data_IF_250877048473
#
_entry.id   IF_250877048473
#
_cell.length_a   1.000
_cell.length_b   1.000
_cell.length_c   1.000
_cell.angle_alpha   90.00
_cell.angle_beta   90.00
_cell.angle_gamma   90.00
#
_symmetry.space_group_name_H-M   'P 1'
#
loop_
_entity.id
_entity.type
_entity.pdbx_description
1 polymer ?
#
# COMPACT_ATOMS: atom_id res chain seq x y z
N UNK A 1 23.71 30.65 -6.11
CA UNK A 1 23.49 28.97 -5.96
C UNK A 1 22.91 28.71 -7.10
N UNK A 2 23.33 27.35 -8.23
CA UNK A 2 22.64 27.71 -9.19
C UNK A 2 21.64 26.26 -8.53
N UNK A 3 20.21 26.82 -8.84
CA UNK A 3 18.83 25.74 -8.50
C UNK A 3 19.14 24.57 -8.98
N UNK A 4 18.86 23.34 -8.43
CA UNK A 4 19.16 22.45 -8.97
C UNK A 4 17.98 21.85 -9.43
N UNK A 5 17.51 21.77 -10.82
CA UNK A 5 16.24 21.50 -11.20
C UNK A 5 16.30 20.09 -10.73
N UNK A 6 15.02 19.76 -10.30
CA UNK A 6 14.78 17.96 -10.01
C UNK A 6 13.84 17.75 -11.29
N UNK A 7 14.17 16.92 -11.82
CA UNK A 7 13.75 16.18 -13.17
C UNK A 7 13.26 14.75 -12.68
N UNK A 8 12.00 15.07 -12.30
CA UNK A 8 11.51 14.01 -11.90
C UNK A 8 10.95 13.23 -13.29
N UNK A 9 11.39 11.39 -13.15
CA UNK A 9 11.63 10.73 -13.92
C UNK A 9 9.63 10.55 -14.30
N UNK A 10 9.95 10.81 -15.68
CA UNK A 10 8.39 10.40 -16.78
C UNK A 10 7.63 9.29 -16.47
N UNK A 11 6.63 9.34 -16.30
CA UNK A 11 6.32 8.32 -15.73
C UNK A 11 5.89 7.44 -17.35
N UNK A 12 6.18 5.93 -17.34
CA UNK A 12 6.56 5.21 -18.35
C UNK A 12 5.19 5.60 -19.17
N UNK A 13 5.55 5.40 -20.46
CA UNK A 13 4.05 5.43 -21.62
C UNK A 13 3.17 3.93 -21.60
N UNK A 14 3.71 2.73 -21.09
CA UNK A 14 2.50 1.72 -21.09
C UNK A 14 1.83 1.61 -19.49
N UNK A 15 1.78 2.75 -18.90
CA UNK A 15 1.17 3.18 -17.34
C UNK A 15 0.01 3.85 -17.86
N UNK A 16 -1.52 3.08 -18.23
CA UNK A 16 -2.37 3.80 -17.83
C UNK A 16 -2.70 4.64 -16.85
N UNK A 17 -2.07 3.93 -15.34
CA UNK A 17 -2.71 4.77 -14.25
C UNK A 17 -1.72 6.09 -13.41
N UNK A 18 -2.47 7.00 -13.74
CA UNK A 18 -1.70 8.02 -12.73
C UNK A 18 -1.93 8.24 -11.61
N UNK A 19 -1.07 8.15 -10.68
CA UNK A 19 -0.92 8.32 -9.26
C UNK A 19 -1.00 10.12 -9.39
N UNK A 20 -2.28 10.18 -8.65
CA UNK A 20 -2.19 11.64 -7.90
C UNK A 20 -1.75 12.21 -6.68
N UNK A 21 -0.69 13.22 -6.27
CA UNK A 21 -0.30 13.68 -4.97
C UNK A 21 -1.10 14.05 -4.16
N UNK A 22 -2.26 14.74 -5.03
CA UNK A 22 -3.48 15.50 -4.61
C UNK A 22 -4.86 15.71 -5.28
N UNK A 23 -5.81 15.90 -4.67
CA UNK A 23 -7.05 16.07 -5.37
C UNK A 23 -7.07 17.54 -6.45
N UNK A 24 -6.43 18.22 -6.19
CA UNK A 24 -6.08 19.29 -6.86
C UNK A 24 -5.24 18.87 -8.46
N UNK A 25 -4.27 17.95 -8.42
CA UNK A 25 -3.35 17.55 -9.09
C UNK A 25 -4.14 16.29 -10.21
N UNK A 26 -5.36 15.82 -9.43
CA UNK A 26 -6.04 14.92 -10.33
C UNK A 26 -7.19 15.86 -10.93
N UNK A 27 -8.23 17.36 -10.88
CA UNK A 27 -8.35 18.16 -11.20
C UNK A 27 -7.61 18.64 -12.26
N UNK A 28 -6.72 19.20 -12.12
CA UNK A 28 -5.96 20.04 -13.27
C UNK A 28 -6.19 21.28 -13.58
N UNK A 29 -6.73 21.82 -12.51
CA UNK A 29 -7.53 23.21 -12.72
C UNK A 29 -6.25 24.27 -12.59
N UNK A 30 -6.75 25.72 -13.21
CA UNK A 30 -5.67 26.26 -13.68
C UNK A 30 -5.17 26.94 -12.34
N UNK A 31 -6.11 27.13 -11.03
CA UNK A 31 -5.72 27.83 -10.32
C UNK A 31 -4.25 27.08 -9.17
N UNK A 32 -4.65 25.82 -9.26
CA UNK A 32 -3.65 24.46 -8.96
C UNK A 32 -2.38 24.80 -9.56
N UNK A 33 -2.43 25.05 -11.64
CA UNK A 33 -1.37 25.21 -12.19
C UNK A 33 -0.53 26.25 -11.78
N UNK A 34 -1.33 27.48 -11.30
CA UNK A 34 -0.93 28.60 -10.95
C UNK A 34 0.28 28.36 -9.51
N UNK A 35 -0.62 27.68 -8.60
CA UNK A 35 -0.37 27.68 -7.46
C UNK A 35 0.86 26.90 -7.33
N UNK A 36 1.23 26.03 -7.54
CA UNK A 36 2.51 25.21 -7.77
C UNK A 36 3.43 25.56 -8.97
N UNK A 37 3.33 26.41 -9.56
CA UNK A 37 4.36 27.37 -10.69
C UNK A 37 4.93 28.28 -10.07
N UNK A 38 4.36 29.04 -8.89
CA UNK A 38 4.77 29.91 -7.77
C UNK A 38 5.12 30.30 -6.88
N UNK A 39 6.56 30.28 -6.54
CA UNK A 39 7.48 30.44 -5.66
C UNK A 39 7.16 30.87 -4.34
N UNK A 40 6.05 32.31 -4.33
CA UNK A 40 6.02 32.97 -3.54
C UNK A 40 4.37 33.19 -3.33
N UNK A 41 3.28 32.92 -2.36
CA UNK A 41 2.09 33.97 -2.68
C UNK A 41 1.76 34.98 -3.25
N UNK A 42 0.99 35.68 -4.13
CA UNK A 42 0.37 36.44 -4.77
C UNK A 42 0.34 37.87 -3.19
N UNK A 43 1.07 39.09 -3.81
CA UNK A 43 1.26 39.92 -2.58
C UNK A 43 1.99 39.79 -1.13
N UNK A 44 2.74 38.63 -1.14
CA UNK A 44 4.24 39.09 -0.49
C UNK A 44 5.24 40.12 -0.51
N UNK A 45 5.02 40.66 -1.85
CA UNK A 45 6.17 41.75 -2.06
C UNK A 45 5.72 42.85 -2.65
N UNK A 46 4.49 43.60 -2.10
CA UNK A 46 3.88 44.73 -2.54
C UNK A 46 3.98 45.77 -1.43
N UNK A 47 4.69 45.66 -0.24
CA UNK A 47 4.68 46.62 1.02
C UNK A 47 6.34 46.40 1.12
N UNK A 48 6.91 47.25 0.11
CA UNK A 48 8.38 47.52 -0.10
C UNK A 48 7.92 49.58 0.37
N UNK A 49 7.25 50.14 -0.64
CA UNK A 49 8.06 51.90 -0.58
C UNK A 49 6.80 52.36 0.02
N UNK A 50 7.31 53.73 -0.02
CA UNK A 50 6.51 54.64 1.08
C UNK A 50 5.49 55.52 0.70
N UNK A 51 5.91 55.74 -0.92
CA UNK A 51 5.42 56.01 -1.93
C UNK A 51 3.50 55.85 -2.00
N UNK A 52 3.63 54.32 -2.07
CA UNK A 52 2.07 53.86 -2.69
C UNK A 52 1.70 53.58 -1.74
N UNK A 53 1.34 54.67 -0.26
CA UNK A 53 0.52 54.42 0.84
C UNK A 53 -1.04 55.19 0.34
N UNK A 54 -0.27 56.37 -0.52
CA UNK A 54 -1.42 57.49 -0.78
C UNK A 54 -2.45 56.73 -1.70
N UNK A 55 -1.94 55.98 -3.21
CA UNK A 55 -2.71 55.18 -4.07
C UNK A 55 -3.04 53.86 -3.63
N UNK A 56 -2.73 53.08 -2.69
CA UNK A 56 -2.91 52.23 -1.46
C UNK A 56 -4.48 52.38 -0.94
N UNK A 57 -5.11 53.45 -0.68
CA UNK A 57 -6.10 53.64 0.69
C UNK A 57 -7.33 53.34 -0.79
N UNK A 58 -7.20 53.98 -2.27
CA UNK A 58 -8.32 53.75 -2.68
C UNK A 58 -8.40 52.58 -4.08
N UNK A 59 -7.09 52.03 -4.31
CA UNK A 59 -6.97 50.79 -4.80
C UNK A 59 -7.52 49.91 -3.75
N UNK A 60 -6.60 49.83 -2.60
CA UNK A 60 -7.67 48.27 -1.59
C UNK A 60 -9.06 48.93 -1.61
N UNK A 61 -9.50 49.91 -1.57
CA UNK A 61 -11.34 50.37 -1.48
C UNK A 61 -11.65 49.33 -2.52
N UNK A 62 -10.67 49.36 -3.79
CA UNK A 62 -11.39 49.08 -5.19
C UNK A 62 -11.28 47.41 -5.18
N UNK A 63 -10.06 47.19 -4.67
CA UNK A 63 -9.93 46.03 -4.41
C UNK A 63 -10.78 45.05 -3.58
N UNK A 64 -11.22 45.68 -2.43
CA UNK A 64 -11.83 45.17 -1.43
C UNK A 64 -13.38 45.27 -2.22
N UNK A 65 -13.85 46.41 -2.84
CA UNK A 65 -15.20 46.01 -3.91
C UNK A 65 -15.19 44.46 -4.40
N UNK A 66 -13.81 44.87 -5.33
CA UNK A 66 -14.04 43.83 -6.30
C UNK A 66 -13.73 42.67 -5.56
N UNK A 67 -13.19 42.19 -4.49
CA UNK A 67 -13.46 41.47 -3.47
C UNK A 67 -14.51 40.77 -3.04
N UNK A 68 -15.83 41.98 -2.97
CA UNK A 68 -16.69 41.87 -2.29
C UNK A 68 -17.76 41.18 -3.41
N UNK A 69 -17.91 41.89 -4.67
CA UNK A 69 -18.26 41.65 -5.63
C UNK A 69 -18.30 40.24 -5.81
N UNK A 70 -16.69 39.85 -6.24
CA UNK A 70 -16.26 38.49 -6.41
C UNK A 70 -16.82 37.43 -5.78
N UNK A 71 -16.98 38.06 -4.43
CA UNK A 71 -17.42 36.62 -3.17
C UNK A 71 -18.79 36.71 -3.58
N UNK A 72 -19.86 38.31 -4.27
CA UNK A 72 -21.14 37.87 -3.82
C UNK A 72 -20.84 36.95 -5.29
N UNK A 73 -20.83 37.17 -6.55
CA UNK A 73 -21.20 36.06 -7.26
C UNK A 73 -20.56 34.59 -7.07
N UNK A 74 -19.23 34.72 -6.24
CA UNK A 74 -18.92 33.06 -5.63
C UNK A 74 -19.49 32.43 -4.85
N UNK A 75 -20.84 33.00 -4.70
CA UNK A 75 -21.94 32.36 -3.80
C UNK A 75 -22.23 30.75 -3.91
N UNK A 76 -21.69 30.52 -5.38
CA UNK A 76 -22.02 29.21 -6.12
C UNK A 76 -21.18 28.25 -4.98
N UNK A 77 -20.17 28.63 -4.69
CA UNK A 77 -18.79 27.84 -3.82
C UNK A 77 -19.95 27.79 -2.24
N UNK A 78 -20.84 27.88 -2.01
CA UNK A 78 -22.10 27.65 -0.70
C UNK A 78 -22.58 26.66 -1.07
N UNK A 79 -22.61 25.85 -2.19
CA UNK A 79 -23.85 24.74 -2.49
C UNK A 79 -23.27 23.66 -2.33
N UNK A 80 -22.73 23.26 -1.06
CA UNK A 80 -22.68 21.58 -0.34
C UNK A 80 -23.14 21.22 -1.47
N UNK A 81 -22.39 20.27 -2.16
CA UNK A 81 -23.21 18.88 -2.62
C UNK A 81 -24.39 18.12 -2.10
N UNK A 82 -25.24 17.39 -2.60
CA UNK A 82 -26.17 16.77 -2.19
C UNK A 82 -25.88 15.36 -1.63
N UNK A 83 -25.43 14.86 -0.41
CA UNK A 83 -24.34 13.25 -0.35
C UNK A 83 -25.24 12.27 0.28
N UNK A 84 -25.69 11.44 -0.38
CA UNK A 84 -26.30 9.92 0.17
C UNK A 84 -25.85 9.57 0.95
N UNK A 85 -26.47 9.46 2.15
CA UNK A 85 -26.19 8.13 3.01
C UNK A 85 -27.27 6.87 3.04
N UNK A 86 -26.40 5.52 2.54
CA UNK A 86 -26.90 4.74 2.13
C UNK A 86 -26.73 3.56 3.04
N UNK A 87 -27.77 3.53 4.10
CA UNK A 87 -27.54 2.38 4.82
C UNK A 87 -27.50 0.83 4.51
N UNK A 88 -27.14 -0.14 5.37
CA UNK A 88 -27.39 -1.23 5.02
C UNK A 88 -28.75 -1.71 5.01
N UNK A 89 -29.03 -2.59 3.81
CA UNK A 89 -30.62 -3.62 4.21
C UNK A 89 -30.67 -4.65 4.81
N UNK A 90 -29.40 -5.21 5.43
CA UNK A 90 -29.14 -6.44 6.13
C UNK A 90 -28.11 -6.18 7.04
N UNK A 91 -27.98 -5.33 7.84
CA UNK A 91 -27.16 -5.01 9.11
C UNK A 91 -26.36 -6.22 9.43
N UNK A 92 -24.99 -6.51 9.36
CA UNK A 92 -24.09 -7.92 10.00
C UNK A 92 -24.24 -7.23 11.64
N UNK A 93 -24.46 -8.10 12.72
CA UNK A 93 -24.56 -7.98 14.16
C UNK A 93 -23.47 -7.25 14.80
N UNK A 94 -22.28 -7.60 14.37
CA UNK A 94 -20.92 -7.40 15.04
C UNK A 94 -20.12 -6.00 14.26
N UNK A 95 -20.94 -5.35 13.08
CA UNK A 95 -20.63 -4.01 12.39
C UNK A 95 -21.61 -3.12 13.26
N UNK A 96 -20.74 -1.89 13.91
CA UNK A 96 -21.61 -0.58 14.36
C UNK A 96 -21.27 0.21 13.23
N UNK A 97 -21.39 0.97 12.21
CA UNK A 97 -21.11 2.04 11.41
C UNK A 97 -20.56 3.25 12.41
N UNK A 98 -19.30 3.45 11.77
CA UNK A 98 -18.22 4.45 12.69
C UNK A 98 -17.65 4.04 13.60
N UNK A 99 -17.64 2.93 14.08
CA UNK A 99 -16.78 1.97 15.30
C UNK A 99 -16.18 1.30 14.57
N UNK A 100 -14.70 1.38 14.82
CA UNK A 100 -13.57 0.28 14.34
C UNK A 100 -13.94 -1.02 15.02
N UNK A 101 -13.81 -2.16 13.91
CA UNK A 101 -13.76 -3.74 14.62
C UNK A 101 -12.30 -4.08 13.61
N UNK A 102 -12.13 -4.76 15.01
CA UNK A 102 -10.07 -4.96 15.11
C UNK A 102 -10.04 -6.41 14.49
N UNK A 103 -9.80 -7.02 13.34
CA UNK A 103 -9.34 -8.41 13.21
C UNK A 103 -8.06 -9.01 13.59
N UNK A 104 -7.87 -10.21 14.31
CA UNK A 104 -6.55 -10.80 14.05
C UNK A 104 -6.59 -11.69 12.95
N UNK A 105 -4.87 -10.89 12.44
CA UNK A 105 -5.00 -11.88 10.95
C UNK A 105 -3.20 -11.81 10.80
N UNK A 106 -2.60 -12.37 9.94
CA UNK A 106 -1.29 -12.41 9.60
C UNK A 106 -0.87 -12.52 7.49
N UNK A 107 0.27 -11.46 7.53
CA UNK A 107 1.07 -11.18 6.37
C UNK A 107 1.89 -12.61 6.03
N UNK A 108 1.39 -13.43 5.36
CA UNK A 108 2.81 -14.45 4.46
C UNK A 108 4.44 -13.43 4.54
N UNK A 109 5.49 -14.46 4.85
CA UNK A 109 6.89 -13.80 4.73
C UNK A 109 7.37 -15.46 4.12
N UNK A 110 8.92 -15.14 3.51
CA UNK A 110 9.30 -16.56 3.35
C UNK A 110 10.19 -17.07 4.62
N UNK A 111 10.25 -16.31 5.48
CA UNK A 111 10.38 -16.78 6.66
C UNK A 111 9.61 -17.03 7.82
N UNK A 112 8.24 -17.47 7.43
CA UNK A 112 7.30 -16.97 8.22
C UNK A 112 6.03 -16.92 8.06
N UNK A 113 5.61 -15.80 8.99
CA UNK A 113 4.36 -14.53 8.91
C UNK A 113 4.29 -13.90 10.02
N UNK A 114 4.31 -12.31 9.68
CA UNK A 114 4.21 -11.45 10.27
C UNK A 114 2.54 -11.07 11.02
N UNK A 115 2.52 -11.17 12.25
CA UNK A 115 1.06 -11.58 12.94
C UNK A 115 0.41 -9.85 13.08
N UNK A 116 -0.50 -9.98 12.82
CA UNK A 116 -1.66 -8.58 12.52
C UNK A 116 -2.66 -8.44 12.90
N UNK A 117 -2.97 -6.92 13.66
CA UNK A 117 -4.07 -6.79 13.91
C UNK A 117 -4.58 -5.96 12.76
N UNK A 118 -5.65 -5.94 12.19
CA UNK A 118 -5.93 -4.90 11.20
C UNK A 118 -7.68 -4.50 11.44
N UNK A 119 -7.64 -2.75 11.72
CA UNK A 119 -8.56 -2.01 11.98
C UNK A 119 -9.44 -1.92 10.92
N UNK A 120 -10.40 -2.35 10.81
CA UNK A 120 -11.18 -2.07 9.67
C UNK A 120 -12.60 -1.24 10.16
N UNK A 121 -12.96 -0.70 9.48
CA UNK A 121 -14.31 0.35 9.48
C UNK A 121 -15.55 -0.40 8.37
N UNK A 122 -16.54 -0.81 8.93
CA UNK A 122 -17.52 -1.60 7.68
C UNK A 122 -16.84 -2.71 7.05
N UNK A 123 -15.89 -3.17 7.36
CA UNK A 123 -15.97 -4.38 6.42
C UNK A 123 -14.50 -3.63 5.90
N UNK A 124 -14.02 -2.72 5.77
CA UNK A 124 -12.72 -1.97 4.93
C UNK A 124 -11.73 -2.08 5.91
N UNK A 125 -10.31 -2.70 5.56
CA UNK A 125 -9.51 -2.70 6.38
C UNK A 125 -8.82 -1.08 6.04
N UNK A 126 -8.05 -0.59 7.01
CA UNK A 126 -7.83 0.96 6.80
C UNK A 126 -6.58 0.96 7.32
N UNK A 127 -6.03 0.36 8.61
CA UNK A 127 -4.67 0.25 9.02
C UNK A 127 -4.59 -1.10 9.30
N UNK A 128 -3.36 -1.78 9.59
CA UNK A 128 -2.54 -2.65 9.95
C UNK A 128 -1.99 -2.53 11.49
N UNK A 129 -1.74 -3.01 12.44
CA UNK A 129 -1.17 -3.04 13.41
C UNK A 129 -0.36 -4.25 13.81
N UNK A 130 0.33 -4.21 14.63
CA UNK A 130 1.46 -5.24 15.42
C UNK A 130 0.16 -6.64 16.16
N UNK A 131 0.08 -7.92 16.50
CA UNK A 131 -0.67 -8.20 17.44
C UNK A 131 0.28 -8.67 18.86
N UNK A 132 -0.45 -7.52 19.57
CA UNK A 132 0.23 -7.70 20.98
C UNK A 132 0.32 -9.03 21.68
N UNK A 133 -0.83 -9.90 21.36
CA UNK A 133 -0.97 -11.34 22.14
C UNK A 133 0.11 -12.39 21.49
N UNK A 134 0.53 -11.99 20.36
CA UNK A 134 1.60 -13.09 19.62
C UNK A 134 2.80 -13.09 20.64
N UNK A 135 3.98 -14.15 20.53
CA UNK A 135 5.02 -14.49 21.09
C UNK A 135 5.98 -13.20 20.42
N UNK A 136 5.82 -13.15 18.46
CA UNK A 136 6.82 -12.57 17.93
C UNK A 136 5.70 -11.24 18.08
N UNK A 137 5.54 -9.96 18.44
CA UNK A 137 4.81 -8.65 18.82
C UNK A 137 5.35 -7.51 18.70
N UNK A 138 6.65 -7.69 18.15
CA UNK A 138 7.64 -6.94 18.19
C UNK A 138 7.15 -5.41 16.53
N UNK A 139 6.40 -5.12 16.49
CA UNK A 139 5.82 -4.18 16.09
C UNK A 139 5.19 -4.79 14.27
N UNK A 140 5.47 -4.11 13.54
CA UNK A 140 5.39 -4.01 11.54
C UNK A 140 6.38 -3.05 10.93
N UNK A 141 6.59 -3.59 10.17
CA UNK A 141 7.66 -2.88 8.89
C UNK A 141 7.04 -2.30 7.98
N UNK A 142 7.70 -1.19 7.46
CA UNK A 142 6.92 -0.72 6.43
C UNK A 142 6.25 -1.56 5.17
N UNK A 143 7.10 -2.63 4.75
CA UNK A 143 5.78 -3.49 3.85
C UNK A 143 4.57 -3.93 4.16
N UNK A 144 4.59 -4.45 6.03
CA UNK A 144 3.54 -4.77 6.21
C UNK A 144 2.60 -3.33 6.55
N UNK A 145 3.05 -2.37 6.17
CA UNK A 145 2.35 -0.94 6.92
C UNK A 145 1.85 -0.44 5.73
N UNK A 146 2.58 -0.63 4.25
CA UNK A 146 2.72 -0.51 2.63
C UNK A 146 1.38 -1.27 2.37
N UNK A 147 1.25 -2.46 2.91
CA UNK A 147 0.29 -3.35 2.53
C UNK A 147 -1.67 -3.02 1.91
N UNK A 148 -1.75 -2.26 2.85
CA UNK A 148 -2.98 -1.46 2.60
C UNK A 148 -2.88 -1.08 1.34
N UNK A 149 -1.90 -0.72 1.18
CA UNK A 149 -1.99 0.59 -0.34
C UNK A 149 -2.26 -0.53 -1.16
N UNK A 150 -1.30 -1.86 -1.36
CA UNK A 150 -1.56 -2.38 -2.16
C UNK A 150 -2.75 -3.04 -2.65
N UNK A 151 -3.69 -3.52 -1.39
CA UNK A 151 -5.03 -3.98 -1.20
C UNK A 151 -5.93 -3.41 -1.97
N UNK A 152 -5.42 -1.72 -1.98
CA UNK A 152 -6.78 -0.97 -2.83
C UNK A 152 -6.09 -0.20 -3.77
N UNK A 153 -5.19 -0.89 -4.33
CA UNK A 153 -4.15 -0.43 -5.71
C UNK A 153 -5.47 -0.67 -7.15
N UNK A 154 -5.30 0.51 -7.64
CA UNK A 154 -6.32 0.29 -8.58
C UNK A 154 -5.78 -0.26 -10.05
N UNK A 155 -4.36 -0.67 -9.91
CA UNK A 155 -3.47 -1.47 -11.09
C UNK A 155 -4.11 -3.10 -10.72
N UNK A 156 -4.60 -3.23 -9.22
CA UNK A 156 -4.85 -4.49 -8.79
C UNK A 156 -5.58 -5.28 -10.46
N UNK A 157 -5.04 -6.48 -10.28
CA UNK A 157 -6.31 -7.35 -11.39
C UNK A 157 -7.44 -7.54 -11.16
N UNK A 158 -8.47 -7.14 -11.62
CA UNK A 158 -9.96 -7.21 -10.78
C UNK A 158 -10.78 -8.08 -12.35
N UNK A 159 -9.96 -8.50 -13.26
CA UNK A 159 -10.81 -9.72 -14.01
C UNK A 159 -9.94 -10.72 -14.20
N UNK A 160 -10.16 -12.10 -14.78
CA UNK A 160 -9.30 -13.38 -15.00
C UNK A 160 -8.99 -12.84 -16.69
N UNK A 161 -7.52 -13.05 -17.02
CA UNK A 161 -7.16 -13.10 -18.06
C UNK A 161 -6.57 -14.12 -19.36
N UNK A 162 -7.04 -14.25 -19.90
CA UNK A 162 -6.16 -15.78 -20.98
C UNK A 162 -5.96 -14.95 -22.37
N UNK A 163 -4.02 -15.00 -21.77
CA UNK A 163 -3.44 -15.00 -23.58
C UNK A 163 -3.84 -13.11 -23.63
N UNK A 164 -3.77 -12.50 -22.45
CA UNK A 164 -3.96 -11.19 -22.50
C UNK A 164 -5.28 -10.77 -22.57
N UNK A 165 -6.47 -11.38 -22.68
CA UNK A 165 -8.02 -10.80 -23.23
C UNK A 165 -8.93 -11.31 -21.78
N UNK A 166 -9.89 -10.55 -21.29
CA UNK A 166 -10.53 -11.01 -20.79
C UNK A 166 -11.55 -12.51 -20.88
N UNK A 167 -11.42 -12.84 -19.69
CA UNK A 167 -12.13 -14.43 -19.32
C UNK A 167 -13.04 -14.58 -18.38
N UNK A 168 -14.26 -15.65 -18.33
CA UNK A 168 -14.90 -15.74 -16.89
C UNK A 168 -14.53 -17.13 -16.46
N UNK A 169 -14.85 -16.63 -15.42
CA UNK A 169 -14.80 -17.74 -14.52
C UNK A 169 -15.01 -19.39 -14.40
N UNK A 170 -15.99 -19.36 -15.82
CA UNK A 170 -16.05 -20.38 -16.25
C UNK A 170 -15.16 -21.37 -16.87
N UNK A 171 -14.72 -20.46 -17.62
CA UNK A 171 -13.24 -20.56 -18.69
C UNK A 171 -12.23 -21.15 -18.00
N UNK A 172 -11.84 -20.61 -17.08
CA UNK A 172 -10.80 -21.28 -16.06
C UNK A 172 -11.43 -22.47 -15.14
N UNK A 173 -12.73 -22.28 -14.83
CA UNK A 173 -12.52 -23.35 -14.02
C UNK A 173 -12.55 -25.08 -14.99
N UNK A 174 -13.08 -24.40 -16.48
CA UNK A 174 -13.34 -25.66 -17.51
C UNK A 174 -11.47 -26.02 -17.69
N UNK A 175 -10.17 -24.85 -18.00
CA UNK A 175 -9.17 -25.06 -17.60
C UNK A 175 -8.88 -25.98 -16.89
N UNK A 176 -8.74 -25.48 -15.65
CA UNK A 176 -8.13 -26.57 -14.26
C UNK A 176 -8.98 -27.55 -14.30
N UNK A 177 -10.09 -28.02 -14.69
CA UNK A 177 -10.70 -29.62 -14.35
C UNK A 177 -10.05 -29.98 -15.69
N UNK A 178 -10.15 -29.39 -16.70
CA UNK A 178 -9.22 -30.49 -18.10
C UNK A 178 -7.96 -30.61 -17.62
N UNK A 179 -7.04 -29.92 -16.96
CA UNK A 179 -5.80 -30.31 -16.34
C UNK A 179 -5.52 -31.21 -15.12
N UNK A 180 -6.70 -31.22 -14.51
CA UNK A 180 -6.95 -32.06 -13.05
C UNK A 180 -7.15 -33.85 -13.72
N UNK A 181 -7.41 -33.98 -14.97
CA UNK A 181 -7.95 -35.14 -15.35
C UNK A 181 -6.46 -35.32 -16.11
N UNK A 182 -5.26 -35.08 -16.37
CA UNK A 182 -4.31 -35.68 -17.34
C UNK A 182 -3.20 -35.84 -15.53
N UNK A 183 -3.58 -36.95 -14.79
CA UNK A 183 -2.83 -36.98 -13.89
C UNK A 183 -1.28 -37.18 -14.00
N UNK A 184 -0.95 -38.29 -14.87
CA UNK A 184 0.06 -37.99 -15.86
C UNK A 184 0.91 -37.11 -16.51
N UNK A 185 0.50 -35.58 -16.74
CA UNK A 185 0.73 -34.40 -17.66
C UNK A 185 1.89 -34.38 -16.60
N UNK A 186 2.93 -33.51 -16.95
CA UNK A 186 4.33 -32.94 -16.82
C UNK A 186 3.79 -31.22 -16.09
N UNK A 187 3.13 -31.25 -15.14
CA UNK A 187 2.66 -30.00 -14.47
C UNK A 187 3.76 -29.53 -13.46
N UNK A 188 4.09 -27.65 -13.25
CA UNK A 188 4.96 -27.52 -12.49
C UNK A 188 4.01 -26.43 -12.12
N UNK A 189 4.37 -26.74 -10.59
CA UNK A 189 3.80 -25.86 -9.95
C UNK A 189 4.90 -24.42 -8.96
N UNK A 190 4.59 -23.43 -9.21
CA UNK A 190 5.35 -22.42 -9.19
C UNK A 190 4.75 -21.04 -7.70
N UNK A 191 5.51 -21.30 -7.11
CA UNK A 191 4.92 -20.21 -5.90
C UNK A 191 5.83 -19.41 -4.75
N UNK A 192 5.56 -18.34 -4.26
CA UNK A 192 6.95 -17.51 -3.46
C UNK A 192 7.16 -18.95 -2.10
N UNK A 193 7.83 -18.76 -2.06
CA UNK A 193 8.50 -19.41 -0.70
C UNK A 193 7.55 -18.94 1.09
N UNK A 194 6.97 -20.19 1.58
CA UNK A 194 6.34 -19.59 2.80
C UNK A 194 6.08 -21.11 3.59
N UNK A 195 6.01 -20.74 4.55
CA UNK A 195 6.33 -21.23 6.15
C UNK A 195 4.27 -22.04 6.32
N UNK A 196 3.57 -21.73 5.48
CA UNK A 196 1.76 -22.31 5.57
C UNK A 196 1.74 -23.83 5.64
N UNK A 197 1.40 -24.19 6.75
CA UNK A 197 0.89 -25.54 7.14
C UNK A 197 0.10 -26.16 5.74
N UNK A 198 -1.11 -25.18 5.49
CA UNK A 198 -1.68 -25.47 4.76
C UNK A 198 -1.90 -25.74 3.32
N UNK A 199 -0.52 -25.32 3.04
CA UNK A 199 0.37 -25.24 1.52
C UNK A 199 1.00 -26.38 1.55
N UNK A 200 1.72 -26.53 2.59
CA UNK A 200 2.23 -28.17 2.45
C UNK A 200 1.31 -29.02 2.52
N UNK A 201 0.63 -29.46 3.33
CA UNK A 201 -0.43 -30.14 3.24
C UNK A 201 -0.91 -30.75 1.75
N UNK A 202 -1.46 -29.50 0.76
CA UNK A 202 -2.28 -29.35 -0.21
C UNK A 202 -0.83 -29.65 -1.14
N UNK A 203 0.31 -29.34 -1.32
CA UNK A 203 1.74 -29.74 -1.79
C UNK A 203 1.56 -31.31 -1.79
N UNK A 204 1.85 -31.68 -0.69
CA UNK A 204 1.65 -33.19 -0.44
C UNK A 204 0.65 -33.98 -0.92
N UNK A 205 -0.66 -33.43 -0.79
CA UNK A 205 -2.26 -34.24 -1.20
C UNK A 205 -1.93 -34.20 -2.96
N UNK A 206 -1.37 -33.42 -3.36
CA UNK A 206 -1.37 -33.21 -4.79
C UNK A 206 0.39 -33.84 -5.27
N UNK A 207 1.17 -34.18 -4.75
CA UNK A 207 2.12 -34.62 -5.87
C UNK A 207 1.72 -36.23 -5.03
N UNK A 208 0.51 -36.62 -4.58
CA UNK A 208 0.55 -38.10 -4.80
C UNK A 208 -0.82 -38.55 -5.64
N UNK A 209 -1.39 -37.23 -5.93
CA UNK A 209 -2.19 -37.34 -7.21
C UNK A 209 -1.72 -36.93 -8.83
N UNK A 210 -0.37 -35.81 -8.74
CA UNK A 210 0.05 -36.15 -9.94
C UNK A 210 1.61 -36.58 -9.68
N UNK A 211 1.81 -37.97 -9.93
CA UNK A 211 3.40 -38.49 -9.81
C UNK A 211 4.01 -37.64 -10.67
N UNK A 212 3.80 -36.84 -11.64
CA UNK A 212 5.14 -36.55 -12.86
C UNK A 212 4.84 -34.95 -12.16
N UNK A 213 4.16 -34.10 -11.53
CA UNK A 213 4.51 -32.79 -11.22
C UNK A 213 5.55 -32.63 -10.31
N UNK A 214 6.29 -31.57 -10.68
CA UNK A 214 7.55 -30.54 -9.88
C UNK A 214 6.21 -29.30 -9.19
N UNK A 215 7.35 -29.06 -8.14
CA UNK A 215 6.72 -28.00 -7.38
C UNK A 215 8.15 -27.48 -6.88
N UNK A 216 8.13 -25.71 -7.10
CA UNK A 216 9.28 -24.75 -7.04
C UNK A 216 8.74 -24.10 -5.93
N UNK A 217 9.58 -23.78 -4.69
CA UNK A 217 9.25 -22.48 -4.28
C UNK A 217 10.35 -21.70 -4.80
N UNK A 218 10.32 -20.44 -5.26
CA UNK A 218 11.11 -19.10 -5.53
C UNK A 218 11.30 -17.83 -4.53
N UNK A 219 12.48 -17.76 -3.93
CA UNK A 219 12.04 -16.60 -3.34
C UNK A 219 13.48 -15.58 -3.53
N UNK A 220 13.58 -14.16 -4.04
CA UNK A 220 14.59 -13.34 -4.19
C UNK A 220 15.84 -13.18 -3.11
N UNK A 221 15.13 -13.24 -1.42
CA UNK A 221 16.08 -13.18 -0.75
C UNK A 221 16.55 -13.57 -0.11
N UNK A 222 16.40 -15.04 -0.15
CA UNK A 222 16.25 -16.11 0.86
C UNK A 222 18.37 -16.94 -0.04
N UNK A 223 18.95 -16.88 0.52
CA UNK A 223 20.52 -17.51 0.34
C UNK A 223 20.42 -19.10 0.71
N UNK A 224 21.59 -19.97 0.16
CA UNK A 224 21.75 -20.79 0.55
C UNK A 224 22.21 -21.21 1.83
N UNK A 225 21.45 -22.26 2.72
CA UNK A 225 21.43 -22.39 4.29
C UNK A 225 23.38 -23.05 4.33
N UNK A 226 23.74 -22.00 5.25
CA UNK A 226 25.31 -22.18 5.52
C UNK A 226 24.90 -23.49 6.90
N UNK A 227 24.37 -23.72 7.42
CA UNK A 227 24.18 -24.41 8.84
C UNK A 227 23.66 -25.96 8.91
N UNK A 228 23.35 -26.51 7.39
CA UNK A 228 22.62 -27.64 6.70
C UNK A 228 21.49 -27.34 6.78
N UNK A 229 20.53 -28.38 6.14
CA UNK A 229 18.87 -28.95 5.92
C UNK A 229 18.26 -28.87 7.12
N UNK A 230 17.01 -27.95 7.12
CA UNK A 230 16.11 -27.54 8.16
C UNK A 230 17.08 -26.77 9.56
N UNK A 231 17.41 -26.35 9.50
CA UNK A 231 18.26 -25.61 10.41
C UNK A 231 18.14 -24.04 10.46
N UNK A 232 17.43 -23.13 11.20
CA UNK A 232 17.33 -21.66 11.30
C UNK A 232 17.71 -21.16 12.45
N UNK A 233 18.50 -20.20 12.05
CA UNK A 233 19.29 -19.55 13.42
C UNK A 233 18.30 -18.30 13.40
N UNK A 234 18.07 -18.28 14.92
CA UNK A 234 17.12 -17.46 16.04
C UNK A 234 18.48 -17.05 16.53
N UNK A 235 18.78 -15.60 16.94
CA UNK A 235 19.58 -15.21 17.20
C UNK A 235 18.90 -13.87 18.48
N UNK A 236 19.17 -14.52 19.44
CA UNK A 236 18.79 -13.38 20.72
C UNK A 236 19.69 -12.18 21.08
N UNK A 237 18.98 -10.46 20.34
CA UNK A 237 20.09 -9.95 20.71
C UNK A 237 20.13 -9.54 21.86
N UNK A 238 18.69 -9.82 23.02
CA UNK A 238 19.16 -9.02 24.39
C UNK A 238 20.13 -9.77 24.74
N UNK A 239 20.84 -10.74 24.91
CA UNK A 239 21.53 -11.27 25.34
C UNK A 239 23.14 -10.89 25.32
N UNK A 240 23.14 -10.44 24.18
CA UNK A 240 24.53 -9.63 23.06
C UNK A 240 24.87 -8.51 24.19
N UNK A 241 25.84 -8.56 24.51
CA UNK A 241 26.75 -7.51 24.88
C UNK A 241 27.37 -6.28 23.90
N UNK A 242 27.99 -7.08 22.75
CA UNK A 242 28.51 -6.30 21.65
C UNK A 242 28.10 -6.98 20.13
N UNK A 243 27.76 -6.52 19.26
CA UNK A 243 27.38 -7.34 18.30
C UNK A 243 28.19 -7.09 17.11
N UNK A 244 28.52 -7.91 16.32
CA UNK A 244 29.53 -7.32 14.98
C UNK A 244 28.79 -7.79 13.61
N UNK A 245 28.17 -6.82 12.74
CA UNK A 245 27.60 -7.48 11.75
C UNK A 245 28.70 -7.20 10.33
N UNK A 246 28.99 -8.39 9.83
CA UNK A 246 29.10 -8.32 8.56
C UNK A 246 28.16 -8.56 7.20
N UNK A 247 28.04 -7.58 6.23
CA UNK A 247 27.04 -7.79 5.40
C UNK A 247 25.59 -8.03 5.53
N UNK A 248 25.19 -7.58 6.98
CA UNK A 248 23.92 -8.49 7.76
C UNK A 248 23.02 -7.27 7.90
N UNK A 249 21.89 -6.97 7.44
CA UNK A 249 21.05 -5.86 7.66
C UNK A 249 19.68 -6.59 8.56
N UNK A 250 20.43 -7.02 9.56
CA UNK A 250 19.34 -7.47 10.48
C UNK A 250 18.08 -6.65 11.09
N UNK A 251 18.19 -5.44 11.25
CA UNK A 251 17.39 -4.60 11.47
C UNK A 251 15.94 -4.53 10.70
N UNK A 252 16.24 -4.90 9.29
CA UNK A 252 15.38 -4.49 8.04
C UNK A 252 15.32 -5.71 7.79
N UNK A 253 15.67 -6.31 6.49
CA UNK A 253 15.87 -7.40 5.39
C UNK A 253 16.23 -8.94 5.96
N UNK A 254 17.41 -8.94 6.64
CA UNK A 254 17.85 -9.66 7.06
C UNK A 254 17.55 -10.65 8.24
N UNK A 255 16.42 -10.66 8.43
CA UNK A 255 15.65 -11.28 9.99
C UNK A 255 16.74 -12.71 9.91
N UNK A 256 17.59 -12.61 11.29
CA UNK A 256 18.22 -13.18 12.23
C UNK A 256 17.37 -13.93 13.29
N UNK A 257 15.71 -13.65 13.83
CA UNK A 257 15.19 -13.96 14.41
C UNK A 257 14.49 -12.71 15.02
N UNK A 258 13.41 -12.71 16.03
CA UNK A 258 12.65 -11.87 16.88
C UNK A 258 13.75 -10.79 17.35
N UNK A 259 13.64 -9.67 16.88
CA UNK A 259 14.38 -8.45 16.95
C UNK A 259 13.27 -7.68 18.01
N UNK A 260 14.24 -7.85 19.55
CA UNK A 260 13.29 -7.20 20.51
C UNK A 260 13.54 -6.14 20.64
N UNK A 261 13.21 -4.92 20.70
CA UNK A 261 13.59 -3.29 20.62
C UNK A 261 14.66 -3.22 21.61
N UNK A 262 15.48 -2.27 21.12
CA UNK A 262 17.10 -2.57 22.06
C UNK A 262 17.18 -1.73 23.88
N UNK A 263 15.97 -0.77 23.43
CA UNK A 263 15.35 -0.09 24.17
C UNK A 263 14.15 -0.69 25.07
N UNK A 264 14.20 -1.07 26.15
CA UNK A 264 13.25 -0.74 27.27
C UNK A 264 13.11 0.62 28.34
#
# INVERSE_FOLDING_TARGET
>A
MSKRIWNHPEADAGNTTVAWRSPGQLQDSKEFRTWLEREFPQGAAEMADGEDVETSRRSFLKLMGASTALAGFGMAACRRPESYIVPYTKAPEWVIPGKATYYASSMPRAGGAAPLVVTTFEGRPTKVGSNTLHPDNEGTDAFVQASVLDLYSVSRSRVILREGKKASRRELDEMIAALAKNTGGKIGFVFGADESPTRTRLTRELATKFSAAKFYQYEPLVGEPVLGDGVKTAVDFARADRILSFDCDFAALDSQGPVRPFYD
#
